data_IF_852824782488
#
_entry.id   IF_852824782488
#
_cell.length_a   1.000
_cell.length_b   1.000
_cell.length_c   1.000
_cell.angle_alpha   90.00
_cell.angle_beta   90.00
_cell.angle_gamma   90.00
#
_symmetry.space_group_name_H-M   'P 1'
#
loop_
_entity.id
_entity.type
_entity.pdbx_description
1 polymer ?
#
# COMPACT_ATOMS: atom_id res chain seq x y z
N UNK A 1 -10.27 1.55 6.69
CA UNK A 1 -9.84 2.71 5.93
C UNK A 1 -9.95 2.69 4.56
N UNK A 2 -10.42 3.62 3.89
CA UNK A 2 -11.25 3.07 2.40
C UNK A 2 -10.73 4.51 1.50
N UNK A 3 -10.38 4.51 0.50
CA UNK A 3 -9.70 4.91 -1.18
C UNK A 3 -10.61 4.69 -2.30
N UNK A 4 -10.58 5.80 -3.05
CA UNK A 4 -11.51 5.67 -4.20
C UNK A 4 -10.81 6.54 -5.26
N UNK A 5 -11.18 6.03 -6.24
CA UNK A 5 -10.15 6.48 -7.53
C UNK A 5 -11.26 6.47 -9.09
N UNK A 6 -11.11 6.81 -10.23
CA UNK A 6 -10.82 6.70 -11.58
C UNK A 6 -10.68 5.29 -11.38
N UNK A 7 -11.87 4.63 -12.38
CA UNK A 7 -11.84 3.22 -12.81
C UNK A 7 -10.74 3.12 -13.55
N UNK A 8 -10.37 4.34 -14.35
CA UNK A 8 -9.53 3.76 -15.39
C UNK A 8 -7.89 4.29 -14.87
N UNK A 9 -7.62 4.56 -13.48
CA UNK A 9 -6.53 5.09 -13.44
C UNK A 9 -5.45 3.62 -12.93
N UNK A 10 -4.86 2.62 -13.89
CA UNK A 10 -4.52 1.39 -13.48
C UNK A 10 -3.12 1.75 -12.85
N UNK A 11 -2.70 2.53 -12.42
CA UNK A 11 -1.69 2.86 -11.47
C UNK A 11 -1.82 3.03 -10.03
N UNK A 12 -2.75 3.48 -9.50
CA UNK A 12 -3.53 3.83 -8.19
C UNK A 12 -4.13 2.45 -7.91
N UNK A 13 -4.65 1.50 -8.77
CA UNK A 13 -5.95 0.52 -8.26
C UNK A 13 -4.23 -0.72 -8.06
N UNK A 14 -3.11 -0.88 -9.02
CA UNK A 14 -2.09 -1.61 -8.74
C UNK A 14 -2.22 -1.41 -6.88
N UNK A 15 -1.31 -0.03 -6.80
CA UNK A 15 -0.91 0.37 -5.17
C UNK A 15 -1.86 -0.08 -4.61
N UNK A 16 -3.48 0.56 -4.65
CA UNK A 16 -4.39 0.31 -3.76
C UNK A 16 -4.58 -1.60 -3.32
N UNK A 17 -4.34 -2.47 -4.17
CA UNK A 17 -4.27 -3.93 -3.92
C UNK A 17 -3.27 -4.49 -3.32
N UNK A 18 -1.52 -3.70 -3.74
CA UNK A 18 -0.07 -3.77 -2.87
C UNK A 18 -0.61 -3.70 -1.54
N UNK A 19 -1.12 -2.21 -1.12
CA UNK A 19 -1.09 -2.06 0.34
C UNK A 19 -1.97 -2.35 0.75
N UNK A 20 -2.93 -4.12 0.42
CA UNK A 20 -3.68 -4.78 0.89
C UNK A 20 -5.19 -4.06 0.75
N UNK A 21 -5.83 -3.04 0.68
CA UNK A 21 -7.23 -3.03 0.42
C UNK A 21 -7.68 -3.73 -0.78
N UNK A 22 -8.96 -3.94 -0.54
CA UNK A 22 -9.90 -5.08 -1.47
C UNK A 22 -10.85 -4.47 -2.05
N UNK A 23 -10.55 -4.70 -3.32
CA UNK A 23 -11.92 -3.96 -4.10
C UNK A 23 -13.79 -3.92 -4.00
N UNK A 24 -14.05 -2.92 -3.21
CA UNK A 24 -15.81 -3.57 -2.58
C UNK A 24 -16.22 -2.75 -3.67
N UNK A 25 -16.25 -1.81 -5.00
CA UNK A 25 -17.39 -1.92 -5.74
C UNK A 25 -16.83 -0.91 -6.66
N UNK A 26 -17.65 -1.03 -8.07
CA UNK A 26 -17.14 -0.05 -9.24
C UNK A 26 -18.76 0.66 -9.66
N UNK A 27 -18.80 1.77 -9.93
CA UNK A 27 -19.57 3.02 -9.84
C UNK A 27 -20.06 3.24 -11.51
N UNK A 28 -21.15 3.35 -11.79
CA UNK A 28 -20.66 4.26 -13.49
C UNK A 28 -20.85 5.74 -13.00
N UNK A 29 -20.43 6.40 -14.15
CA UNK A 29 -20.92 7.72 -14.26
C UNK A 29 -20.52 8.63 -13.23
N UNK A 30 -19.74 7.83 -12.25
CA UNK A 30 -19.83 8.31 -10.68
C UNK A 30 -19.26 10.01 -10.33
N UNK A 31 -18.27 10.34 -11.28
CA UNK A 31 -17.55 11.73 -10.82
C UNK A 31 -17.48 12.06 -12.75
N UNK A 32 -17.87 13.28 -12.17
CA UNK A 32 -18.17 14.54 -13.70
C UNK A 32 -16.25 15.08 -13.47
N UNK A 33 -15.15 14.76 -14.53
CA UNK A 33 -14.27 15.01 -14.77
C UNK A 33 -14.24 16.42 -15.81
N UNK A 34 -13.63 17.32 -15.25
CA UNK A 34 -13.29 18.23 -15.93
C UNK A 34 -13.04 18.63 -17.56
N UNK A 35 -12.24 17.56 -17.93
CA UNK A 35 -11.86 17.45 -19.51
C UNK A 35 -12.50 15.72 -19.94
N UNK A 36 -12.52 15.00 -18.73
CA UNK A 36 -13.06 14.11 -19.17
C UNK A 36 -14.61 13.28 -19.45
N UNK A 37 -15.56 14.13 -19.03
CA UNK A 37 -16.73 13.55 -18.91
C UNK A 37 -16.74 12.79 -17.68
N UNK A 38 -17.97 12.17 -17.56
CA UNK A 38 -18.56 11.69 -16.62
C UNK A 38 -17.70 10.38 -16.56
N UNK A 39 -16.78 9.95 -15.47
CA UNK A 39 -15.84 8.96 -15.38
C UNK A 39 -16.59 7.82 -14.32
N UNK A 40 -15.88 6.50 -14.56
CA UNK A 40 -16.49 5.30 -13.65
C UNK A 40 -15.22 5.34 -12.39
N UNK A 41 -15.97 5.44 -10.97
CA UNK A 41 -15.32 5.34 -9.86
C UNK A 41 -15.30 3.76 -9.48
N UNK A 42 -14.46 3.98 -8.20
CA UNK A 42 -14.23 2.68 -7.86
C UNK A 42 -13.57 2.75 -6.57
N UNK A 43 -14.56 1.69 -5.40
CA UNK A 43 -13.70 1.72 -3.98
C UNK A 43 -12.78 0.58 -3.38
N UNK A 44 -12.20 0.92 -2.66
CA UNK A 44 -11.46 0.04 -2.22
C UNK A 44 -11.40 0.20 -0.37
N UNK A 45 -11.42 -0.81 0.00
CA UNK A 45 -11.32 -0.83 1.41
C UNK A 45 -10.92 -2.08 2.26
N UNK A 46 -10.09 -1.48 3.44
CA UNK A 46 -9.39 -2.91 4.68
C UNK A 46 -10.06 -2.39 5.84
N UNK A 47 -10.45 -3.40 6.58
CA UNK A 47 -11.35 -3.57 8.31
C UNK A 47 -9.47 -3.33 9.05
N UNK A 48 -9.95 -2.81 9.97
CA UNK A 48 -9.83 -2.35 11.56
C UNK A 48 -8.83 -3.76 11.78
N UNK A 49 -9.39 -5.05 11.40
CA UNK A 49 -8.92 -6.19 12.10
C UNK A 49 -7.90 -6.86 10.53
N UNK A 50 -7.96 -6.55 9.81
CA UNK A 50 -7.05 -6.49 8.57
C UNK A 50 -5.53 -6.11 8.52
N UNK A 51 -5.82 -4.87 9.13
CA UNK A 51 -4.65 -3.37 9.33
C UNK A 51 -4.02 -4.07 10.30
N UNK A 52 -4.98 -4.29 11.54
CA UNK A 52 -3.77 -5.07 12.88
C UNK A 52 -3.05 -6.49 12.24
N UNK A 53 -3.36 -7.19 11.33
CA UNK A 53 -2.76 -8.43 11.32
C UNK A 53 -1.85 -7.94 10.74
N UNK A 54 -2.08 -7.50 9.81
CA UNK A 54 -1.03 -7.11 8.52
C UNK A 54 0.25 -6.09 9.24
N UNK A 55 0.09 -5.13 10.46
CA UNK A 55 1.12 -4.26 11.01
C UNK A 55 1.80 -5.48 11.53
N UNK A 56 0.97 -6.35 12.27
CA UNK A 56 1.98 -7.66 13.19
C UNK A 56 3.12 -8.37 12.03
N UNK A 57 2.20 -8.58 10.90
CA UNK A 57 3.34 -9.22 9.85
C UNK A 57 4.25 -9.00 9.61
N UNK A 58 4.25 -7.28 9.32
CA UNK A 58 5.23 -6.15 8.98
C UNK A 58 6.25 -5.94 10.03
N UNK A 59 5.80 -6.24 11.35
CA UNK A 59 6.75 -6.12 12.39
C UNK A 59 7.47 -7.33 12.55
N UNK A 60 7.03 -8.70 12.40
CA UNK A 60 7.60 -9.94 12.13
C UNK A 60 8.26 -10.08 11.19
N UNK A 61 8.35 -9.29 10.39
CA UNK A 61 8.74 -9.73 9.51
C UNK A 61 10.29 -8.70 8.71
N UNK A 62 10.18 -7.85 9.55
CA UNK A 62 11.62 -6.72 9.67
C UNK A 62 12.58 -7.41 10.65
N UNK A 63 13.62 -7.92 9.50
CA UNK A 63 14.50 -8.63 9.95
C UNK A 63 15.20 -7.72 11.03
N UNK A 64 15.75 -7.97 12.22
CA UNK A 64 16.35 -7.13 12.69
C UNK A 64 18.27 -6.98 12.49
N UNK A 65 18.39 -6.78 11.37
CA UNK A 65 19.64 -6.75 10.89
C UNK A 65 20.00 -5.18 10.37
N UNK A 66 19.73 -3.70 10.70
CA UNK A 66 20.67 -2.80 10.19
C UNK A 66 22.15 -2.81 10.83
N UNK A 67 22.88 -3.94 10.31
CA UNK A 67 24.36 -3.86 10.67
C UNK A 67 24.88 -1.91 10.84
N UNK A 68 24.94 -1.36 11.82
CA UNK A 68 25.20 0.06 11.91
C UNK A 68 26.80 -0.19 11.17
N UNK A 69 26.90 1.06 10.89
CA UNK A 69 28.32 1.01 9.93
C UNK A 69 29.40 0.96 10.63
N UNK A 70 29.19 0.75 11.88
CA UNK A 70 30.26 0.55 13.14
C UNK A 70 30.48 -0.72 13.47
N UNK A 71 30.01 -1.64 12.47
CA UNK A 71 30.25 -3.01 13.05
C UNK A 71 31.34 -3.62 11.87
N UNK A 72 31.20 -3.32 10.93
CA UNK A 72 32.24 -3.61 9.64
C UNK A 72 33.54 -3.36 10.42
N UNK A 73 33.78 -1.80 11.26
CA UNK A 73 35.35 -1.27 11.13
C UNK A 73 36.21 -2.48 12.77
N UNK A 74 35.40 -2.80 13.47
CA UNK A 74 36.28 -3.25 14.20
C UNK A 74 36.25 -5.33 13.82
N UNK A 75 36.08 -5.80 13.06
CA UNK A 75 36.73 -7.25 12.49
C UNK A 75 38.33 -6.59 11.69
N UNK A 76 38.42 -5.48 11.39
CA UNK A 76 39.94 -5.17 10.29
C UNK A 76 40.85 -4.65 11.26
N UNK A 77 40.67 -4.73 12.78
CA UNK A 77 41.93 -4.86 13.34
C UNK A 77 42.41 -6.30 15.09
N UNK A 78 41.80 -7.29 14.34
CA UNK A 78 42.20 -8.16 14.54
C UNK A 78 42.88 -9.54 13.91
N UNK A 79 43.18 -8.87 12.66
CA UNK A 79 44.17 -9.77 11.85
C UNK A 79 45.67 -9.34 11.63
#
# INVERSE_FOLDING_TARGET
MEAHAFADNAPILRVMEKVGLRHEGTFKEESLHRTRGWVDGVTYAMLASEHRARGRRLSTSRRPEVRNALDITLRKVVA
#
